data_IF_974167112498
#
_entry.id   IF_974167112498
#
_cell.length_a   1.000
_cell.length_b   1.000
_cell.length_c   1.000
_cell.angle_alpha   90.00
_cell.angle_beta   90.00
_cell.angle_gamma   90.00
#
_symmetry.space_group_name_H-M   'P 1'
#
loop_
_entity.id
_entity.type
_entity.pdbx_description
1 polymer ?
#
# COMPACT_ATOMS: atom_id res chain seq x y z
N UNK A 1 -6.60 -20.93 -1.99
CA UNK A 1 -7.71 -20.60 -1.88
C UNK A 1 -8.06 -21.99 -0.56
N UNK A 2 -8.02 -21.64 0.34
CA UNK A 2 -7.75 -22.55 1.45
C UNK A 2 -9.41 -23.04 2.26
N UNK A 3 -10.25 -22.35 1.69
CA UNK A 3 -11.92 -22.75 1.95
C UNK A 3 -11.92 -22.56 3.68
N UNK A 4 -12.14 -23.18 4.17
CA UNK A 4 -12.76 -23.66 5.63
C UNK A 4 -11.69 -24.71 6.53
N UNK A 5 -11.68 -24.07 7.58
CA UNK A 5 -10.61 -24.99 8.55
C UNK A 5 -10.90 -26.43 8.26
N UNK A 6 -9.65 -27.10 9.07
CA UNK A 6 -8.24 -26.49 9.32
C UNK A 6 -7.16 -26.23 8.54
N UNK A 7 -6.62 -25.11 8.99
CA UNK A 7 -5.49 -24.15 8.10
C UNK A 7 -4.26 -25.06 8.40
N UNK A 8 -3.61 -25.37 7.82
CA UNK A 8 -1.81 -25.51 7.97
C UNK A 8 -1.17 -24.52 8.33
N UNK A 9 -0.01 -24.81 9.33
CA UNK A 9 0.23 -24.29 9.81
C UNK A 9 2.01 -24.57 9.85
N UNK A 10 3.18 -23.68 9.49
CA UNK A 10 4.26 -24.29 9.95
C UNK A 10 5.32 -23.27 10.09
N UNK A 11 6.69 -23.72 9.72
CA UNK A 11 7.59 -22.77 10.63
C UNK A 11 7.98 -22.23 8.81
N UNK A 12 8.63 -20.46 9.86
CA UNK A 12 9.25 -19.63 8.86
C UNK A 12 10.28 -20.26 8.17
N UNK A 13 10.92 -20.54 7.59
CA UNK A 13 12.43 -20.71 7.13
C UNK A 13 13.05 -19.13 6.77
N UNK A 14 12.28 -18.41 6.33
CA UNK A 14 13.17 -17.36 5.70
C UNK A 14 12.35 -15.97 7.10
N UNK A 15 12.45 -16.57 8.44
CA UNK A 15 12.09 -15.68 9.36
C UNK A 15 13.21 -14.80 9.48
N UNK A 16 13.12 -13.22 9.87
CA UNK A 16 14.06 -12.22 9.67
C UNK A 16 14.83 -12.43 11.72
N UNK A 17 14.33 -13.86 12.08
CA UNK A 17 14.95 -13.37 13.85
C UNK A 17 16.62 -14.23 13.84
N UNK A 18 16.98 -14.53 13.11
CA UNK A 18 18.20 -14.57 13.24
C UNK A 18 19.49 -13.53 12.40
N UNK A 19 18.86 -12.87 12.05
CA UNK A 19 19.71 -11.03 12.15
C UNK A 19 19.32 -10.20 12.97
N UNK A 20 17.85 -9.91 13.66
CA UNK A 20 16.86 -9.18 14.05
C UNK A 20 16.14 -9.48 15.22
N UNK A 21 15.75 -8.28 16.30
CA UNK A 21 14.49 -9.08 17.01
C UNK A 21 13.39 -7.97 16.24
N UNK A 22 12.43 -8.99 16.31
CA UNK A 22 10.79 -8.81 15.80
C UNK A 22 9.79 -7.80 17.20
N UNK A 23 9.64 -6.68 16.73
CA UNK A 23 8.74 -6.58 17.79
C UNK A 23 7.44 -6.33 16.73
N UNK A 24 6.05 -7.13 17.02
CA UNK A 24 5.06 -6.30 16.61
C UNK A 24 4.18 -5.52 17.07
N UNK A 25 3.56 -4.48 17.02
CA UNK A 25 2.97 -3.33 17.65
C UNK A 25 1.59 -3.13 17.10
N UNK A 26 0.85 -3.67 18.61
CA UNK A 26 -0.71 -3.59 18.12
C UNK A 26 -1.11 -1.84 18.43
N UNK A 27 -1.54 -0.97 17.31
CA UNK A 27 -2.01 0.22 17.53
C UNK A 27 -3.07 0.15 18.37
N UNK A 28 -3.13 1.38 19.41
CA UNK A 28 -4.61 1.88 20.16
C UNK A 28 -5.82 1.60 19.57
N UNK A 29 -6.61 0.38 19.61
CA UNK A 29 -7.39 0.25 19.39
C UNK A 29 -7.87 -0.63 18.37
N UNK A 30 -6.72 -1.47 18.09
CA UNK A 30 -6.75 -2.81 17.02
C UNK A 30 -5.67 -3.70 18.05
N UNK A 31 -5.71 -5.00 17.76
CA UNK A 31 -5.03 -6.28 18.21
C UNK A 31 -5.61 -6.29 19.68
N UNK A 32 -5.01 -6.65 20.73
CA UNK A 32 -5.31 -6.41 22.12
C UNK A 32 -5.05 -5.42 22.37
N UNK A 33 -4.91 -4.22 22.03
CA UNK A 33 -4.42 -2.67 22.34
C UNK A 33 -5.96 -2.24 22.40
N UNK A 34 -5.96 -1.84 23.72
CA UNK A 34 -7.18 -0.84 24.10
C UNK A 34 -6.51 0.23 25.13
N UNK A 35 -7.60 1.72 25.30
CA UNK A 35 -7.63 2.61 26.09
C UNK A 35 -7.44 2.11 27.62
N UNK A 36 -7.43 2.33 28.31
CA UNK A 36 -7.42 1.97 29.90
C UNK A 36 -7.35 3.63 30.73
N UNK A 37 -7.79 3.09 32.11
CA UNK A 37 -7.91 4.21 33.18
C UNK A 37 -8.85 5.73 32.24
N UNK A 38 -8.23 6.74 32.40
CA UNK A 38 -8.71 8.24 32.24
C UNK A 38 -8.26 8.66 30.78
N UNK A 39 -7.91 7.64 29.69
CA UNK A 39 -7.75 8.01 28.11
C UNK A 39 -8.84 7.88 27.65
N UNK A 40 -9.15 8.17 26.61
CA UNK A 40 -10.01 8.41 25.10
C UNK A 40 -9.75 8.07 24.13
N UNK A 41 -10.48 7.15 23.23
CA UNK A 41 -9.71 6.86 22.23
C UNK A 41 -9.84 7.88 20.84
N UNK A 42 -10.14 8.75 21.18
CA UNK A 42 -9.92 9.89 20.52
C UNK A 42 -8.54 10.55 20.71
N UNK A 43 -8.08 10.25 21.87
CA UNK A 43 -6.35 10.66 21.71
C UNK A 43 -4.97 10.31 21.23
N UNK A 44 -5.41 8.83 20.29
CA UNK A 44 -4.93 8.08 20.08
C UNK A 44 -5.36 8.03 18.36
N UNK A 45 -6.32 8.19 18.30
CA UNK A 45 -7.01 8.38 16.62
C UNK A 45 -6.75 9.25 15.08
N UNK A 46 -5.84 9.40 15.22
CA UNK A 46 -5.69 10.40 14.33
C UNK A 46 -4.07 10.48 13.57
N UNK A 47 -4.09 10.92 12.40
CA UNK A 47 -2.24 10.63 12.15
C UNK A 47 -1.11 11.10 12.86
N UNK A 48 -1.37 12.34 13.36
CA UNK A 48 -0.61 12.67 14.61
C UNK A 48 -0.17 12.18 15.61
N UNK A 49 -1.74 11.42 16.31
CA UNK A 49 -1.86 11.19 17.76
C UNK A 49 -1.19 9.91 17.54
N UNK A 50 -1.78 8.84 16.71
CA UNK A 50 -1.09 7.52 16.00
C UNK A 50 0.30 7.63 16.64
N UNK A 51 1.06 8.50 15.40
CA UNK A 51 2.12 8.63 15.80
C UNK A 51 2.89 8.81 16.67
N UNK A 52 2.52 9.93 17.85
CA UNK A 52 3.15 9.94 18.67
C UNK A 52 3.28 8.88 19.91
N UNK A 53 1.74 8.18 19.55
CA UNK A 53 1.55 7.31 20.56
C UNK A 53 2.48 6.30 20.30
N UNK A 54 2.77 5.44 19.18
CA UNK A 54 3.98 4.66 18.50
C UNK A 54 5.36 5.04 18.68
N UNK A 55 5.51 6.07 18.55
CA UNK A 55 6.77 6.87 19.07
C UNK A 55 7.16 6.56 20.52
N UNK A 56 6.06 7.01 21.58
CA UNK A 56 6.14 6.99 22.75
C UNK A 56 6.13 5.12 23.07
N UNK A 57 5.88 4.47 22.45
CA UNK A 57 5.57 2.81 22.66
C UNK A 57 7.58 2.64 22.38
N UNK A 58 7.99 3.21 21.07
CA UNK A 58 9.40 2.70 20.47
C UNK A 58 10.14 3.25 21.80
N UNK A 59 10.06 4.61 22.38
CA UNK A 59 11.10 4.76 23.51
C UNK A 59 10.69 3.83 24.43
N UNK A 60 9.83 3.70 24.95
CA UNK A 60 9.54 3.08 26.47
C UNK A 60 9.89 1.35 26.05
N UNK A 61 9.84 0.87 25.13
CA UNK A 61 10.29 -0.79 24.96
C UNK A 61 11.73 -0.42 24.46
N UNK A 62 12.29 0.53 23.91
CA UNK A 62 14.03 0.31 23.85
C UNK A 62 14.50 0.81 25.45
N UNK A 63 13.60 1.85 26.21
CA UNK A 63 14.43 1.80 27.71
C UNK A 63 14.10 0.61 28.17
N UNK A 64 13.01 -0.06 27.93
CA UNK A 64 13.08 -1.62 29.45
C UNK A 64 14.00 -2.61 28.73
N UNK A 65 13.92 -2.61 27.48
CA UNK A 65 14.72 -3.96 26.72
C UNK A 65 16.72 -3.39 26.64
N UNK A 66 16.65 -2.04 26.88
CA UNK A 66 18.15 -1.50 27.12
C UNK A 66 19.22 -1.85 25.64
N UNK A 67 17.71 -1.20 24.21
CA UNK A 67 18.04 -1.30 23.14
C UNK A 67 18.61 -0.13 22.15
N UNK A 68 18.71 1.46 23.16
CA UNK A 68 19.37 2.38 22.55
C UNK A 68 20.52 2.32 22.20
N UNK A 69 21.24 1.78 22.13
CA UNK A 69 22.38 1.62 21.19
C UNK A 69 22.32 0.73 19.89
N UNK A 70 21.36 -0.12 19.63
CA UNK A 70 21.27 -1.06 18.90
C UNK A 70 20.13 -0.04 17.66
N UNK A 71 20.71 -0.85 16.33
CA UNK A 71 20.34 -0.32 14.66
C UNK A 71 18.56 -0.49 15.18
N UNK A 72 17.89 0.82 14.37
CA UNK A 72 16.08 0.45 14.71
C UNK A 72 16.22 0.44 13.05
N UNK A 73 15.05 -0.45 12.83
CA UNK A 73 14.29 -0.31 11.32
C UNK A 73 12.74 -0.19 12.34
N UNK A 74 12.06 0.51 10.99
CA UNK A 74 10.52 0.48 11.05
C UNK A 74 10.46 0.19 9.70
N UNK A 75 9.30 -1.32 10.15
CA UNK A 75 8.78 -2.09 8.88
C UNK A 75 7.26 -1.90 8.96
N UNK A 76 6.96 -0.89 7.77
CA UNK A 76 4.72 -0.62 7.69
C UNK A 76 4.24 -0.95 6.02
N UNK A 77 3.68 -1.16 6.15
CA UNK A 77 2.73 -2.14 5.19
C UNK A 77 1.38 -1.27 4.49
N UNK A 78 1.10 -0.89 3.64
CA UNK A 78 0.07 0.01 2.96
C UNK A 78 0.21 1.44 4.20
N UNK A 79 -1.19 1.85 5.44
CA UNK A 79 -1.35 2.75 5.95
C UNK A 79 -0.33 2.87 7.08
N UNK A 80 0.83 1.43 7.14
CA UNK A 80 1.75 1.24 8.11
C UNK A 80 3.08 1.68 7.28
N UNK A 81 2.99 2.59 6.34
CA UNK A 81 4.00 3.53 5.45
C UNK A 81 3.50 5.06 5.87
N UNK A 82 2.01 5.57 5.73
CA UNK A 82 2.19 7.05 6.61
C UNK A 82 2.66 7.17 8.07
N UNK A 83 1.95 5.89 8.66
CA UNK A 83 2.50 5.76 10.37
C UNK A 83 4.30 5.59 10.46
N UNK A 84 4.81 4.86 9.48
CA UNK A 84 6.55 4.89 9.64
C UNK A 84 6.76 5.93 9.47
N UNK A 85 6.63 6.59 8.41
CA UNK A 85 6.89 8.21 7.80
C UNK A 85 7.18 9.30 8.94
N UNK A 86 5.99 9.18 9.81
CA UNK A 86 5.17 9.96 10.35
C UNK A 86 5.87 9.93 12.04
N UNK A 87 6.00 8.49 12.19
CA UNK A 87 7.02 8.10 13.44
C UNK A 87 8.45 8.66 13.53
N UNK A 88 9.20 8.37 12.17
CA UNK A 88 10.20 8.73 11.97
C UNK A 88 10.51 10.51 12.01
N UNK A 89 9.58 11.24 11.58
CA UNK A 89 9.37 12.60 11.65
C UNK A 89 9.47 12.70 13.51
N UNK A 90 8.46 12.25 14.08
CA UNK A 90 8.44 12.59 15.98
C UNK A 90 9.68 11.94 16.59
N UNK A 91 10.36 10.80 15.97
CA UNK A 91 10.93 10.85 16.59
C UNK A 91 12.69 10.85 16.79
N UNK A 92 12.71 11.92 15.10
CA UNK A 92 13.72 12.60 14.86
C UNK A 92 13.36 14.05 15.45
N UNK A 93 12.36 14.89 15.95
CA UNK A 93 12.14 15.95 16.58
C UNK A 93 12.95 16.55 17.79
N UNK A 94 12.16 17.37 17.92
CA UNK A 94 13.19 18.23 19.36
C UNK A 94 12.36 17.38 20.67
N UNK A 95 13.60 17.40 21.62
CA UNK A 95 13.10 15.95 23.03
C UNK A 95 12.43 14.63 22.67
N UNK A 96 13.13 14.13 21.84
CA UNK A 96 12.97 12.49 21.16
C UNK A 96 14.19 12.37 20.86
N UNK A 97 14.87 12.78 20.03
CA UNK A 97 16.62 12.31 19.70
C UNK A 97 16.91 10.73 19.57
N UNK A 98 15.79 10.08 18.68
CA UNK A 98 16.18 8.64 18.57
C UNK A 98 15.85 8.60 16.80
N UNK A 99 17.30 8.48 16.73
CA UNK A 99 17.60 7.81 15.49
C UNK A 99 17.09 6.55 14.68
N UNK A 100 16.55 6.03 13.66
CA UNK A 100 16.23 5.07 12.55
C UNK A 100 17.66 4.76 11.56
N UNK A 101 17.64 3.59 11.89
CA UNK A 101 18.59 2.95 10.78
C UNK A 101 18.35 3.16 9.08
N UNK A 102 16.83 3.02 9.44
CA UNK A 102 15.57 2.69 8.46
C UNK A 102 14.61 2.71 8.12
N UNK A 103 13.81 2.50 7.03
CA UNK A 103 12.20 2.28 7.16
C UNK A 103 12.07 1.17 5.73
N UNK A 104 11.40 0.49 5.85
CA UNK A 104 10.94 -0.86 5.35
C UNK A 104 9.55 -0.41 4.90
N UNK A 105 9.24 0.00 3.70
CA UNK A 105 7.82 0.21 3.30
C UNK A 105 6.85 -0.41 2.29
N UNK A 106 6.15 -1.42 2.37
CA UNK A 106 5.84 -2.14 1.75
C UNK A 106 4.71 -1.55 0.99
N UNK A 107 4.19 -1.61 -0.05
CA UNK A 107 2.62 -0.98 -0.53
C UNK A 107 2.40 0.26 -0.07
N UNK A 108 3.66 0.87 -0.24
CA UNK A 108 3.31 1.97 0.14
C UNK A 108 2.47 3.36 -0.21
N UNK A 109 1.71 4.44 0.57
CA UNK A 109 0.71 5.31 -0.11
C UNK A 109 0.77 6.43 0.98
N UNK A 110 2.14 6.76 0.84
CA UNK A 110 2.18 8.21 1.97
C UNK A 110 1.52 9.82 1.56
N UNK A 111 1.15 9.33 0.34
CA UNK A 111 0.41 10.28 -0.04
C UNK A 111 -0.89 10.30 -1.28
N UNK A 112 -1.93 10.12 -0.84
CA UNK A 112 -2.88 9.74 -0.84
C UNK A 112 -3.66 10.44 -2.34
N UNK A 113 -3.33 11.47 -3.09
CA UNK A 113 -3.35 11.98 -4.00
C UNK A 113 -3.18 10.83 -5.05
N UNK A 114 -1.97 9.99 -5.17
CA UNK A 114 -1.33 9.46 -6.13
C UNK A 114 -2.07 7.27 -6.19
N UNK A 115 -3.07 7.66 -4.99
CA UNK A 115 -3.61 6.00 -4.58
C UNK A 115 -5.15 6.32 -4.25
N UNK A 116 -5.82 7.12 -4.49
CA UNK A 116 -7.34 7.71 -4.57
C UNK A 116 -7.81 7.40 -5.92
N UNK A 117 -8.54 6.10 -6.55
CA UNK A 117 -9.50 6.30 -7.63
C UNK A 117 -10.46 6.76 -7.26
N UNK A 118 -10.60 8.43 -7.71
CA UNK A 118 -11.87 9.30 -7.77
C UNK A 118 -12.16 9.99 -9.36
N UNK A 119 -12.74 10.10 -9.68
CA UNK A 119 -12.97 10.49 -10.85
C UNK A 119 -12.38 11.83 -10.98
N UNK A 120 -11.95 12.95 -9.82
CA UNK A 120 -11.57 14.61 -9.85
C UNK A 120 -10.40 14.53 -9.99
N UNK A 121 -9.53 12.82 -9.43
CA UNK A 121 -8.32 12.80 -9.01
C UNK A 121 -7.39 12.54 -10.26
N UNK A 122 -7.11 13.32 -11.27
CA UNK A 122 -5.84 13.37 -12.45
C UNK A 122 -4.90 12.37 -12.15
N UNK A 123 -4.25 12.79 -10.92
CA UNK A 123 -2.95 11.86 -10.52
C UNK A 123 -2.90 10.61 -10.79
N UNK A 124 -4.28 10.19 -9.75
CA UNK A 124 -4.87 8.81 -9.74
C UNK A 124 -4.40 8.14 -11.03
N UNK A 125 -5.43 8.09 -12.13
CA UNK A 125 -5.68 8.27 -13.41
C UNK A 125 -4.27 7.74 -13.89
N UNK A 126 -3.20 8.43 -13.86
CA UNK A 126 -1.65 8.58 -14.29
C UNK A 126 -0.93 7.39 -13.35
N UNK A 127 -0.91 7.60 -12.01
CA UNK A 127 -0.37 6.46 -11.49
C UNK A 127 -0.35 5.36 -11.57
N UNK A 128 -1.84 4.46 -11.78
CA UNK A 128 -2.71 3.84 -11.64
C UNK A 128 -2.51 2.75 -13.17
N UNK A 129 -2.51 3.72 -14.34
CA UNK A 129 -1.94 3.05 -15.31
C UNK A 129 -1.58 2.15 -15.85
N UNK A 130 0.13 1.95 -14.86
CA UNK A 130 0.87 0.85 -15.28
C UNK A 130 0.78 -0.17 -14.50
N UNK A 131 -0.02 0.02 -13.49
CA UNK A 131 -0.76 -1.67 -12.61
C UNK A 131 -2.07 -2.07 -12.82
N UNK A 132 -2.56 -1.66 -13.97
CA UNK A 132 -3.70 -2.18 -14.98
C UNK A 132 -2.95 -2.45 -15.69
N UNK A 133 -2.37 -1.63 -16.70
CA UNK A 133 -1.28 -2.60 -17.60
C UNK A 133 -0.54 -3.73 -17.33
N UNK A 134 -0.19 -3.83 -16.45
CA UNK A 134 0.37 -4.96 -15.68
C UNK A 134 -0.11 -6.34 -15.49
N UNK A 135 -1.85 -5.86 -15.05
CA UNK A 135 -2.77 -6.62 -14.56
C UNK A 135 -3.22 -7.34 -15.62
N UNK A 136 -3.54 -6.24 -17.02
CA UNK A 136 -3.99 -6.83 -17.88
C UNK A 136 -3.46 -7.31 -19.13
N UNK A 137 -1.67 -7.51 -19.05
CA UNK A 137 -0.60 -8.32 -19.37
C UNK A 137 -0.86 -9.84 -18.35
N UNK A 138 -0.99 -9.83 -17.52
CA UNK A 138 -1.44 -11.15 -16.47
C UNK A 138 -2.32 -12.23 -16.88
N UNK A 139 -3.38 -11.64 -17.48
CA UNK A 139 -4.81 -12.27 -17.61
C UNK A 139 -4.56 -12.20 -19.27
N UNK A 140 -3.63 -11.87 -20.06
CA UNK A 140 -3.68 -12.18 -21.50
C UNK A 140 -4.48 -11.08 -22.22
N UNK A 141 -4.85 -10.07 -21.78
CA UNK A 141 -5.46 -9.29 -22.46
C UNK A 141 -4.92 -8.08 -23.65
N UNK A 142 -3.73 -7.84 -23.06
CA UNK A 142 -3.08 -6.66 -23.14
C UNK A 142 -1.57 -7.43 -23.85
N UNK A 143 -0.72 -6.67 -24.32
CA UNK A 143 0.81 -6.62 -24.12
C UNK A 143 1.25 -8.40 -24.86
N UNK A 144 0.67 -8.79 -25.66
CA UNK A 144 0.97 -10.23 -26.07
C UNK A 144 2.82 -10.09 -27.36
N UNK A 145 3.14 -11.02 -26.32
CA UNK A 145 4.33 -11.53 -26.86
C UNK A 145 5.88 -10.32 -26.03
N UNK A 146 5.17 -9.59 -25.56
CA UNK A 146 6.03 -8.93 -24.75
C UNK A 146 6.67 -9.49 -23.22
N UNK A 147 7.79 -9.24 -22.44
CA UNK A 147 7.59 -9.05 -20.99
C UNK A 147 7.14 -8.57 -20.39
N UNK A 148 7.31 -8.81 -18.96
CA UNK A 148 6.39 -8.17 -18.12
C UNK A 148 7.06 -6.43 -17.67
N UNK A 149 8.30 -6.44 -17.88
CA UNK A 149 9.11 -5.64 -17.35
C UNK A 149 9.27 -4.36 -18.62
N UNK A 150 9.24 -4.86 -20.31
CA UNK A 150 8.71 -4.12 -21.13
C UNK A 150 7.99 -3.80 -21.18
N UNK A 151 6.73 -4.25 -20.93
CA UNK A 151 5.38 -3.62 -21.34
C UNK A 151 5.23 -2.75 -20.20
N UNK A 152 5.31 -3.14 -19.06
CA UNK A 152 5.52 -1.89 -17.72
C UNK A 152 6.10 -0.91 -17.72
N UNK A 153 7.30 -0.92 -18.36
CA UNK A 153 8.41 0.60 -19.23
C UNK A 153 7.65 1.29 -20.20
N UNK A 154 7.24 0.36 -21.12
CA UNK A 154 6.03 1.19 -22.35
C UNK A 154 4.97 2.10 -21.65
N UNK A 155 4.16 1.00 -20.78
CA UNK A 155 2.78 1.99 -19.95
C UNK A 155 3.62 2.90 -19.01
N UNK A 156 4.40 2.92 -18.35
CA UNK A 156 4.88 4.33 -17.77
C UNK A 156 5.38 5.17 -18.59
N UNK A 157 6.27 4.66 -19.51
CA UNK A 157 6.45 6.13 -20.74
C UNK A 157 5.31 6.72 -21.51
N UNK A 158 4.16 5.59 -21.58
CA UNK A 158 2.76 6.54 -21.94
C UNK A 158 2.26 7.56 -20.86
N UNK A 159 2.29 6.85 -19.82
CA UNK A 159 1.72 7.47 -18.67
C UNK A 159 2.11 8.87 -18.53
N UNK A 160 3.23 9.37 -18.45
CA UNK A 160 4.49 10.28 -18.32
C UNK A 160 4.34 11.27 -19.27
N UNK A 161 4.15 11.07 -20.63
CA UNK A 161 4.27 11.66 -21.69
C UNK A 161 2.86 11.91 -22.53
N UNK A 162 2.64 11.21 -22.59
CA UNK A 162 0.86 11.55 -23.20
C UNK A 162 -0.23 11.32 -22.46
N UNK A 163 -0.76 10.62 -21.66
CA UNK A 163 -1.94 10.03 -20.96
C UNK A 163 -1.92 11.22 -19.68
N UNK A 164 -1.15 11.68 -19.05
CA UNK A 164 -1.49 13.06 -18.39
C UNK A 164 -1.37 14.02 -18.90
N UNK A 165 -0.79 14.40 -20.31
CA UNK A 165 -1.35 15.32 -20.99
C UNK A 165 -2.36 15.77 -21.47
N UNK A 166 -3.11 14.51 -22.02
CA UNK A 166 -4.32 14.30 -22.39
C UNK A 166 -4.95 14.45 -21.42
N UNK A 167 -5.03 14.57 -20.47
CA UNK A 167 -6.00 14.38 -19.11
C UNK A 167 -6.05 16.15 -18.68
N UNK A 168 -5.18 16.85 -18.82
CA UNK A 168 -5.24 18.10 -18.79
C UNK A 168 -5.48 19.20 -19.51
N UNK A 169 -5.62 18.74 -20.79
CA UNK A 169 -6.57 19.31 -21.41
C UNK A 169 -7.74 19.07 -21.46
N UNK A 170 -8.69 18.01 -21.09
CA UNK A 170 -10.13 17.70 -20.71
C UNK A 170 -10.61 17.31 -22.26
N UNK A 171 -11.83 18.54 -22.17
CA UNK A 171 -12.61 18.64 -23.21
C UNK A 171 -12.01 19.49 -24.24
N UNK A 172 -10.65 20.14 -23.75
CA UNK A 172 -10.10 20.76 -25.36
C UNK A 172 -8.66 20.04 -25.48
N UNK A 173 -9.08 19.08 -25.45
CA UNK A 173 -8.45 17.66 -26.03
C UNK A 173 -8.96 17.51 -27.51
N UNK A 174 -8.27 17.39 -28.62
CA UNK A 174 -8.99 17.39 -30.20
C UNK A 174 -9.75 15.95 -30.54
N UNK A 175 -10.76 15.88 -31.15
CA UNK A 175 -11.35 14.93 -31.38
C UNK A 175 -10.36 13.73 -31.84
N UNK A 176 -9.25 14.20 -32.78
CA UNK A 176 -8.45 12.99 -32.93
C UNK A 176 -7.30 12.43 -32.42
N UNK A 177 -6.86 13.58 -31.54
CA UNK A 177 -5.96 12.69 -30.63
C UNK A 177 -6.29 12.01 -29.42
N UNK A 178 -8.10 12.53 -29.07
CA UNK A 178 -8.85 11.87 -28.02
C UNK A 178 -8.92 10.54 -28.29
N UNK A 179 -9.18 10.61 -29.67
CA UNK A 179 -9.35 8.70 -30.37
C UNK A 179 -7.84 8.13 -30.33
N UNK A 180 -6.69 8.81 -30.63
CA UNK A 180 -5.32 7.70 -30.93
C UNK A 180 -5.06 7.71 -29.43
N UNK A 181 -5.22 8.34 -28.10
CA UNK A 181 -5.52 8.17 -26.70
C UNK A 181 -5.57 7.38 -26.11
N UNK A 182 -6.80 7.15 -26.68
CA UNK A 182 -7.89 5.87 -26.41
C UNK A 182 -7.75 4.44 -27.34
N UNK A 183 -7.36 4.59 -28.26
CA UNK A 183 -6.39 3.49 -28.98
C UNK A 183 -5.51 3.07 -28.15
N UNK A 184 -4.12 3.70 -27.86
CA UNK A 184 -3.07 3.30 -27.44
C UNK A 184 -3.72 2.49 -25.88
N UNK A 185 -4.60 3.28 -25.13
CA UNK A 185 -5.17 2.87 -23.68
C UNK A 185 -5.77 1.50 -24.09
N UNK A 186 -6.47 1.34 -24.78
CA UNK A 186 -7.09 0.24 -25.51
C UNK A 186 -5.73 -0.97 -25.58
N UNK A 187 -4.58 -0.78 -26.06
CA UNK A 187 -3.81 -2.17 -26.48
C UNK A 187 -3.14 -2.08 -24.88
N UNK A 188 -3.15 -1.25 -24.12
CA UNK A 188 -2.03 -1.43 -22.94
C UNK A 188 -3.47 -1.88 -21.57
N UNK A 189 -4.69 -1.87 -21.23
CA UNK A 189 -5.34 -2.16 -20.70
C UNK A 189 -6.62 -3.20 -21.06
N UNK A 190 -6.10 -3.63 -22.51
CA UNK A 190 -7.32 -4.65 -22.81
C UNK A 190 -8.91 -4.66 -22.93
N UNK A 191 -8.94 -3.25 -22.58
CA UNK A 191 -10.56 -3.07 -22.84
C UNK A 191 -10.79 -1.91 -24.60
N UNK A 192 -12.40 -2.26 -24.79
CA UNK A 192 -12.59 -2.13 -25.77
C UNK A 192 -12.47 -0.34 -25.99
N UNK A 193 -11.78 0.40 -27.23
CA UNK A 193 -11.58 1.63 -27.42
C UNK A 193 -12.95 2.43 -27.25
N UNK A 194 -13.89 2.13 -27.32
CA UNK A 194 -15.65 2.45 -26.86
C UNK A 194 -15.67 2.42 -25.59
N UNK A 195 -15.42 1.95 -24.87
CA UNK A 195 -15.40 1.62 -23.57
C UNK A 195 -14.51 3.21 -22.93
N UNK A 196 -13.18 2.94 -23.43
CA UNK A 196 -12.69 4.30 -22.94
C UNK A 196 -13.06 5.30 -23.01
N UNK A 197 -13.46 5.21 -24.90
CA UNK A 197 -13.72 6.77 -25.08
C UNK A 197 -15.44 6.89 -24.23
N UNK A 198 -16.28 6.62 -23.54
CA UNK A 198 -17.00 6.38 -22.74
C UNK A 198 -16.96 6.75 -21.45
N UNK A 199 -15.54 6.60 -21.30
CA UNK A 199 -15.05 6.69 -19.87
C UNK A 199 -14.48 8.41 -19.39
N UNK A 200 -14.31 8.74 -20.93
CA UNK A 200 -13.90 10.12 -21.28
C UNK A 200 -12.15 10.22 -20.94
N UNK A 201 -11.61 9.01 -21.08
CA UNK A 201 -9.98 8.31 -20.88
C UNK A 201 -10.02 8.46 -19.21
N UNK A 202 -10.63 8.39 -18.45
CA UNK A 202 -10.98 8.15 -17.06
C UNK A 202 -11.49 7.01 -16.73
N UNK A 203 -10.67 5.52 -16.72
CA UNK A 203 -10.94 4.50 -16.11
C UNK A 203 -10.80 4.25 -14.76
N UNK A 204 -11.97 4.31 -13.83
CA UNK A 204 -11.20 4.05 -12.51
C UNK A 204 -10.77 2.65 -12.39
N UNK A 205 -10.44 2.05 -11.22
CA UNK A 205 -10.17 1.02 -10.77
C UNK A 205 -11.16 0.23 -10.41
N UNK A 206 -12.34 0.28 -9.47
CA UNK A 206 -13.53 -0.59 -9.56
C UNK A 206 -14.27 -0.57 -11.07
N UNK A 207 -13.73 -0.14 -11.94
CA UNK A 207 -14.38 0.15 -13.57
C UNK A 207 -13.69 -0.97 -14.14
N UNK A 208 -12.29 -0.68 -14.00
CA UNK A 208 -11.42 -1.46 -14.33
C UNK A 208 -11.43 -2.96 -13.76
N UNK A 209 -11.29 -3.31 -12.78
CA UNK A 209 -11.50 -4.72 -12.32
C UNK A 209 -12.70 -5.24 -12.51
N UNK A 210 -13.96 -4.98 -12.97
CA UNK A 210 -15.40 -5.31 -13.32
C UNK A 210 -15.02 -5.43 -14.88
N UNK A 211 -14.67 -4.62 -15.48
CA UNK A 211 -14.52 -4.44 -17.22
C UNK A 211 -14.02 -5.50 -17.82
N UNK A 212 -12.41 -5.47 -16.96
CA UNK A 212 -11.71 -6.36 -17.77
C UNK A 212 -11.64 -8.28 -18.33
N UNK A 213 -12.55 -8.66 -17.27
CA UNK A 213 -12.75 -10.10 -17.33
C UNK A 213 -14.32 -10.17 -17.65
N UNK A 214 -15.38 -8.94 -17.79
CA UNK A 214 -16.71 -9.01 -18.04
C UNK A 214 -17.21 -9.91 -19.18
N UNK A 215 -17.08 -10.32 -19.81
CA UNK A 215 -17.07 -11.38 -20.84
C UNK A 215 -16.98 -12.74 -20.45
N UNK A 216 -16.15 -13.23 -19.18
CA UNK A 216 -15.65 -14.92 -18.31
C UNK A 216 -16.96 -14.36 -17.25
N UNK A 217 -17.74 -13.40 -17.09
CA UNK A 217 -18.36 -13.46 -16.18
C UNK A 217 -17.55 -13.26 -15.00
N UNK A 218 -16.23 -12.79 -14.94
CA UNK A 218 -15.41 -12.82 -13.45
C UNK A 218 -15.24 -11.31 -13.26
N UNK A 219 -14.77 -11.02 -12.13
CA UNK A 219 -14.30 -9.85 -11.69
C UNK A 219 -12.72 -10.42 -10.98
N UNK A 220 -12.01 -8.62 -10.98
CA UNK A 220 -10.36 -9.30 -10.39
C UNK A 220 -10.19 -8.39 -9.02
N UNK A 221 -9.10 -9.08 -8.01
CA UNK A 221 -9.27 -8.13 -6.60
C UNK A 221 -8.50 -7.03 -7.18
N UNK A 222 -8.47 -6.08 -5.59
CA UNK A 222 -8.01 -5.00 -5.78
C UNK A 222 -6.89 -5.18 -4.88
N UNK A 223 -6.99 -5.64 -4.30
CA UNK A 223 -5.67 -5.83 -3.35
C UNK A 223 -4.14 -6.47 -4.20
N UNK A 224 -5.02 -7.54 -5.06
CA UNK A 224 -3.86 -8.45 -6.29
C UNK A 224 -5.01 -8.61 -7.33
N UNK A 225 -4.29 -7.53 -8.84
CA UNK A 225 -5.27 -8.13 -9.79
C UNK A 225 -5.31 -9.57 -10.43
N UNK A 226 -4.52 -10.44 -9.92
CA UNK A 226 -4.31 -11.91 -10.50
C UNK A 226 -5.55 -12.63 -9.72
N UNK A 227 -5.92 -12.43 -8.85
CA UNK A 227 -6.91 -13.12 -7.85
C UNK A 227 -7.83 -12.69 -8.92
N UNK A 228 -9.06 -13.79 -9.41
CA UNK A 228 -10.35 -13.64 -9.76
C UNK A 228 -11.51 -14.03 -9.07
N UNK A 229 -12.89 -13.52 -9.00
CA UNK A 229 -14.02 -14.24 -8.88
C UNK A 229 -15.28 -13.83 -9.96
N UNK A 230 -15.74 -15.10 -9.12
CA UNK A 230 -17.15 -14.73 -10.08
C UNK A 230 -18.23 -14.04 -9.75
N UNK A 231 -18.56 -13.22 -10.53
CA UNK A 231 -19.64 -11.64 -10.53
C UNK A 231 -20.79 -12.37 -10.24
N UNK A 232 -21.32 -11.54 -9.26
CA UNK A 232 -22.70 -12.17 -8.82
C UNK A 232 -23.77 -11.29 -10.00
N UNK A 233 -23.35 -10.33 -9.85
CA UNK A 233 -23.79 -9.21 -10.88
C UNK A 233 -23.17 -8.91 -12.70
N UNK A 234 -23.55 -9.40 -13.41
CA UNK A 234 -22.79 -9.34 -14.59
C UNK A 234 -22.87 -7.96 -15.22
N UNK A 235 -23.73 -7.05 -15.03
CA UNK A 235 -24.27 -6.03 -15.49
C UNK A 235 -23.60 -4.47 -14.82
N UNK A 236 -23.65 -5.44 -13.76
CA UNK A 236 -23.03 -3.54 -12.46
C UNK A 236 -21.84 -3.00 -13.29
N UNK A 237 -21.98 -1.57 -12.26
CA UNK A 237 -20.52 -0.73 -13.03
C UNK A 237 -19.59 -0.98 -12.19
N UNK A 238 -19.32 -1.64 -11.03
CA UNK A 238 -18.30 -1.46 -10.07
C UNK A 238 -18.28 -3.47 -9.48
N UNK A 239 -17.21 -3.94 -9.33
CA UNK A 239 -17.49 -5.63 -8.89
C UNK A 239 -18.87 -5.18 -7.41
N UNK A 240 -19.68 -6.17 -7.13
CA UNK A 240 -20.74 -6.61 -6.52
C UNK A 240 -19.72 -7.36 -5.42
N UNK A 241 -19.21 -8.30 -5.42
CA UNK A 241 -18.22 -9.14 -4.74
C UNK A 241 -17.40 -8.16 -3.93
N UNK A 242 -16.79 -8.57 -2.49
CA UNK A 242 -15.91 -8.21 -2.04
C UNK A 242 -14.46 -8.33 -3.01
N UNK A 243 -13.31 -8.13 -2.41
CA UNK A 243 -12.14 -8.40 -2.92
C UNK A 243 -11.30 -9.96 -3.14
N UNK A 244 -11.48 -10.02 -4.44
CA UNK A 244 -10.94 -11.83 -4.79
C UNK A 244 -9.88 -12.05 -3.97
N UNK A 245 -8.97 -11.17 -3.88
CA UNK A 245 -7.46 -11.50 -3.09
C UNK A 245 -7.62 -11.64 -1.60
N UNK A 246 -8.65 -10.65 -0.35
CA UNK A 246 -9.25 -10.55 0.68
C UNK A 246 -10.15 -11.50 1.17
N UNK A 247 -10.21 -12.29 0.43
CA UNK A 247 -11.87 -13.19 0.72
C UNK A 247 -11.05 -14.85 0.46
N UNK A 248 -9.93 -14.58 -0.60
CA UNK A 248 -9.22 -16.34 -0.52
C UNK A 248 -8.29 -16.07 0.24
N UNK A 249 -7.75 -15.45 1.50
CA UNK A 249 -6.75 -15.65 2.70
C UNK A 249 -7.29 -15.22 3.82
N UNK A 250 -8.56 -14.44 3.78
CA UNK A 250 -8.73 -13.79 4.86
C UNK A 250 -9.25 -14.72 6.53
N UNK A 251 -10.01 -15.97 5.92
CA UNK A 251 -10.27 -17.03 6.86
C UNK A 251 -9.45 -17.45 7.05
N UNK A 252 -8.46 -17.93 6.91
CA UNK A 252 -7.22 -18.67 6.93
C UNK A 252 -5.97 -18.16 7.97
N UNK A 253 -6.04 -16.46 7.64
CA UNK A 253 -5.20 -16.23 8.29
C UNK A 253 -5.39 -15.64 9.60
N UNK A 254 -6.98 -15.16 10.00
CA UNK A 254 -7.51 -15.29 10.68
C UNK A 254 -7.86 -16.35 11.24
N UNK A 255 -8.55 -17.45 11.34
CA UNK A 255 -8.09 -18.60 11.80
C UNK A 255 -6.36 -19.52 12.63
N UNK A 256 -5.64 -19.12 11.73
CA UNK A 256 -3.95 -19.61 11.71
C UNK A 256 -3.68 -18.19 13.28
N UNK A 257 -3.60 -16.83 13.19
CA UNK A 257 -3.32 -16.23 14.15
C UNK A 257 -4.10 -16.32 15.14
N UNK A 258 -5.37 -17.02 15.15
CA UNK A 258 -6.06 -17.18 16.86
C UNK A 258 -5.73 -18.02 17.05
N UNK A 259 -5.33 -19.07 16.31
CA UNK A 259 -4.69 -20.36 16.50
C UNK A 259 -3.78 -20.13 17.48
N UNK A 260 -2.27 -19.66 16.60
CA UNK A 260 -0.94 -19.58 16.92
C UNK A 260 -0.55 -18.58 18.38
N UNK A 261 -1.67 -17.39 18.34
CA UNK A 261 -1.57 -16.47 19.57
C UNK A 261 -2.07 -17.64 20.58
N UNK A 262 -3.27 -18.36 20.98
CA UNK A 262 -3.45 -19.04 21.95
C UNK A 262 -2.58 -20.56 22.17
N UNK A 263 -1.87 -21.03 20.86
CA UNK A 263 -1.39 -22.47 21.54
C UNK A 263 -0.08 -22.28 21.87
N UNK A 264 0.38 -21.28 20.46
CA UNK A 264 2.10 -21.46 20.52
C UNK A 264 2.38 -20.34 21.61
N UNK A 265 2.10 -18.78 21.47
CA UNK A 265 2.35 -17.80 22.17
C UNK A 265 1.34 -17.98 23.86
N UNK A 266 0.51 -18.77 23.79
CA UNK A 266 0.35 -18.83 25.50
C UNK A 266 -0.53 -18.07 25.79
N UNK A 267 -0.95 -16.91 24.82
CA UNK A 267 -1.60 -15.66 24.89
C UNK A 267 -3.11 -15.89 26.17
N UNK A 268 -3.04 -15.66 27.13
CA UNK A 268 -4.30 -16.18 27.88
C UNK A 268 -5.12 -14.67 28.06
N UNK A 269 -5.64 -13.80 27.02
CA UNK A 269 -6.38 -12.32 27.21
C UNK A 269 -8.02 -12.71 26.72
N UNK A 270 -8.58 -12.51 28.20
CA UNK A 270 -9.50 -12.59 27.86
C UNK A 270 -10.43 -11.53 27.32
N UNK A 271 -10.07 -10.82 26.01
CA UNK A 271 -10.90 -10.28 25.24
C UNK A 271 -10.16 -11.05 23.43
N UNK A 272 -11.25 -10.39 22.37
CA UNK A 272 -10.90 -10.70 21.11
C UNK A 272 -9.87 -9.83 20.18
N UNK A 273 -8.32 -10.39 20.30
CA UNK A 273 -7.84 -10.11 19.21
C UNK A 273 -8.27 -9.09 17.61
N UNK A 274 -8.55 -7.86 17.42
CA UNK A 274 -9.25 -7.15 16.61
C UNK A 274 -8.30 -7.35 15.28
N UNK A 275 -8.61 -8.25 14.36
CA UNK A 275 -7.99 -8.13 13.31
C UNK A 275 -8.18 -6.99 12.35
N UNK A 276 -9.48 -6.36 12.84
CA UNK A 276 -9.98 -4.75 12.08
C UNK A 276 -10.56 -3.95 12.92
N UNK A 277 -11.22 -3.15 12.97
CA UNK A 277 -11.74 -2.20 13.85
C UNK A 277 -12.94 -1.09 12.93
N UNK A 278 -13.76 -1.22 12.99
CA UNK A 278 -14.68 -0.82 11.65
C UNK A 278 -15.19 1.23 12.20
N UNK A 279 -15.07 0.89 13.62
CA UNK A 279 -15.46 2.46 14.61
C UNK A 279 -14.14 3.36 14.16
N UNK A 280 -13.33 2.78 13.77
CA UNK A 280 -11.51 3.45 13.59
C UNK A 280 -12.13 4.67 12.33
N UNK A 281 -12.17 3.74 11.38
CA UNK A 281 -12.78 4.52 10.11
C UNK A 281 -13.79 5.85 10.20
N UNK A 282 -14.69 5.70 11.04
CA UNK A 282 -15.62 6.99 11.20
C UNK A 282 -15.22 7.76 12.13
N UNK A 283 -14.31 8.10 13.08
CA UNK A 283 -13.73 8.22 14.06
C UNK A 283 -12.44 9.01 13.47
N UNK A 284 -11.58 8.27 12.74
CA UNK A 284 -10.10 9.13 12.54
C UNK A 284 -9.81 10.12 11.81
N UNK A 285 -9.12 10.91 12.74
CA UNK A 285 -8.92 11.83 12.38
C UNK A 285 -7.39 12.32 11.31
N UNK A 286 -7.83 12.73 9.58
CA UNK A 286 -7.28 12.50 8.82
C UNK A 286 -6.48 13.71 8.52
N UNK A 287 -6.61 15.20 9.47
CA UNK A 287 -6.12 16.48 9.45
C UNK A 287 -4.29 16.38 10.20
N UNK A 288 -3.92 16.54 9.16
CA UNK A 288 -2.21 17.29 9.44
C UNK A 288 -1.64 18.11 9.09
N UNK A 289 -2.45 18.97 9.14
CA UNK A 289 -1.79 20.35 8.95
C UNK A 289 -1.48 20.69 10.48
N UNK A 290 -0.69 21.71 10.52
CA UNK A 290 -0.81 23.10 12.07
C UNK A 290 -1.97 23.26 12.60
N UNK A 291 -2.29 23.52 13.87
CA UNK A 291 -3.82 23.80 14.38
C UNK A 291 -3.42 25.38 13.89
N UNK A 292 -4.79 25.79 13.73
CA UNK A 292 -5.27 27.33 13.17
C UNK A 292 -5.29 27.50 11.70
N UNK A 293 -4.47 26.52 10.78
CA UNK A 293 -4.24 26.43 9.51
C UNK A 293 -6.04 26.54 8.80
N UNK A 294 -6.01 27.29 7.82
CA UNK A 294 -7.27 27.70 7.80
C UNK A 294 -8.16 26.74 6.50
N UNK A 295 -6.62 26.12 5.30
CA UNK A 295 -7.10 25.11 4.22
C UNK A 295 -6.19 23.94 4.89
N UNK A 296 -7.07 22.85 4.47
CA UNK A 296 -6.20 21.39 4.41
C UNK A 296 -6.34 20.96 3.16
N UNK A 297 -5.18 20.63 2.46
CA UNK A 297 -5.03 19.49 1.08
C UNK A 297 -6.27 18.95 1.10
N UNK A 298 -7.09 18.39 0.21
CA UNK A 298 -8.04 17.68 0.21
C UNK A 298 -7.56 15.85 -0.10
N UNK A 299 -6.22 15.83 -0.26
CA UNK A 299 -5.41 14.90 -0.02
C UNK A 299 -4.52 14.24 1.01
N UNK A 300 -4.61 13.25 2.10
CA UNK A 300 -3.36 13.30 3.17
C UNK A 300 -2.05 13.20 2.33
N UNK A 301 -1.61 13.78 2.74
CA UNK A 301 0.24 13.43 2.04
C UNK A 301 1.08 13.69 3.32
N UNK A 302 2.30 12.59 3.89
CA UNK A 302 3.07 12.59 5.01
C UNK A 302 4.25 12.39 4.46
N UNK A 303 4.63 12.64 2.97
CA UNK A 303 5.86 11.77 2.45
C UNK A 303 6.92 13.10 2.91
N UNK A 304 6.14 14.44 3.15
CA UNK A 304 7.05 15.71 3.61
C UNK A 304 8.08 15.27 4.75
N UNK A 305 7.05 14.71 5.86
CA UNK A 305 7.89 14.20 7.02
C UNK A 305 9.33 12.88 6.66
N UNK A 306 8.98 12.52 6.04
CA UNK A 306 10.28 11.42 5.28
C UNK A 306 11.29 12.35 4.80
N UNK A 307 11.22 13.28 3.90
CA UNK A 307 11.78 14.17 3.55
C UNK A 307 12.97 14.94 4.34
N UNK A 308 12.00 15.56 5.55
CA UNK A 308 13.05 16.02 6.81
C UNK A 308 13.56 14.96 7.58
N UNK A 309 12.46 13.74 7.96
CA UNK A 309 13.60 13.06 9.08
C UNK A 309 15.07 12.49 8.26
N UNK A 310 15.13 12.42 6.94
CA UNK A 310 15.87 11.92 5.81
C UNK A 310 17.07 13.19 6.28
N UNK A 311 16.76 14.14 5.85
CA UNK A 311 17.52 15.80 6.32
C UNK A 311 18.21 15.73 7.30
N UNK A 312 17.42 15.31 8.81
CA UNK A 312 17.66 15.74 10.21
C UNK A 312 18.57 14.39 10.34
N UNK A 313 18.58 13.06 10.02
CA UNK A 313 19.14 11.80 9.67
C UNK A 313 20.09 11.34 8.74
N UNK A 314 20.97 11.48 8.73
CA UNK A 314 22.32 11.49 7.49
C UNK A 314 21.88 10.01 6.81
N UNK A 315 21.93 8.91 7.60
CA UNK A 315 22.17 7.58 8.38
C UNK A 315 20.89 7.02 7.69
N UNK A 316 19.63 7.94 7.70
CA UNK A 316 18.85 6.91 7.23
C UNK A 316 18.12 6.83 6.22
N UNK A 317 18.11 5.36 6.00
CA UNK A 317 17.39 4.80 4.24
C UNK A 317 16.07 4.02 4.85
N UNK A 318 15.94 3.92 3.28
CA UNK A 318 14.51 3.67 2.68
C UNK A 318 14.30 2.35 1.78
N UNK A 319 13.77 1.30 1.71
CA UNK A 319 13.33 0.47 1.13
C UNK A 319 12.08 0.16 1.18
N UNK A 320 11.78 0.53 -0.26
CA UNK A 320 10.52 0.42 -0.83
C UNK A 320 10.13 -0.94 -1.41
N UNK A 321 8.93 -1.69 -1.43
CA UNK A 321 8.49 -3.02 -2.03
C UNK A 321 7.36 -2.65 -2.55
N UNK A 322 6.94 -2.72 -3.73
CA UNK A 322 5.89 -2.24 -4.45
C UNK A 322 5.50 -3.62 -5.44
N UNK A 323 4.42 -4.47 -5.13
CA UNK A 323 3.33 -5.30 -6.02
C UNK A 323 3.13 -4.83 -7.68
N UNK A 324 3.19 -5.26 -9.02
CA UNK A 324 3.07 -4.51 -9.94
C UNK A 324 1.31 -4.86 -10.15
N UNK A 325 0.89 -5.34 -9.25
CA UNK A 325 -0.61 -6.15 -10.00
C UNK A 325 -1.26 -5.40 -8.50
N UNK A 326 -0.89 -4.70 -7.84
CA UNK A 326 -1.46 -3.74 -7.33
C UNK A 326 -2.43 -2.84 -7.42
N UNK A 327 -3.53 -2.70 -7.03
CA UNK A 327 -4.67 -2.00 -7.17
C UNK A 327 -5.24 -1.46 -6.26
N UNK A 328 -4.44 -1.58 -5.05
CA UNK A 328 -4.93 -0.27 -4.02
C UNK A 328 -3.79 0.60 -3.35
N UNK A 329 -2.29 0.49 -3.68
CA UNK A 329 -1.27 1.11 -3.71
C UNK A 329 0.06 0.86 -4.71
N UNK A 330 -0.65 1.35 -5.95
CA UNK A 330 -0.29 1.15 -7.25
C UNK A 330 1.34 1.40 -7.07
N UNK A 331 2.13 0.85 -7.65
CA UNK A 331 3.66 1.00 -7.56
C UNK A 331 4.44 2.30 -8.29
N UNK A 332 3.55 2.74 -9.22
CA UNK A 332 4.02 3.94 -9.57
C UNK A 332 3.93 5.36 -8.94
N UNK A 333 2.83 5.04 -8.06
CA UNK A 333 2.51 5.99 -7.32
C UNK A 333 3.31 6.09 -6.20
N UNK A 334 4.52 5.06 -5.68
CA UNK A 334 5.89 5.21 -4.99
C UNK A 334 6.69 5.75 -5.88
N UNK A 335 6.92 5.57 -7.39
CA UNK A 335 8.22 6.65 -8.14
C UNK A 335 7.16 7.68 -8.29
N UNK A 336 6.05 8.06 -8.14
CA UNK A 336 5.83 9.94 -7.96
C UNK A 336 5.64 10.48 -6.90
N UNK A 337 5.52 9.61 -5.90
CA UNK A 337 5.42 10.50 -4.12
C UNK A 337 7.30 10.36 -4.07
N UNK A 338 8.24 9.07 -4.26
CA UNK A 338 9.46 9.10 -3.97
C UNK A 338 10.39 10.50 -4.82
N UNK A 339 9.78 11.14 -6.03
CA UNK A 339 10.09 11.92 -7.03
C UNK A 339 10.28 13.21 -6.14
N UNK A 340 9.51 13.90 -5.06
CA UNK A 340 8.81 14.86 -4.52
C UNK A 340 9.12 14.81 -2.85
N UNK A 341 8.92 15.82 -2.51
CA UNK A 341 8.30 16.59 -1.44
C UNK A 341 9.96 16.50 -0.11
N UNK A 342 11.13 16.48 -0.70
CA UNK A 342 12.62 16.56 -0.40
C UNK A 342 12.94 15.21 -0.26
N UNK A 343 12.38 14.12 -0.85
CA UNK A 343 12.90 12.92 -0.56
C UNK A 343 13.76 12.85 -0.86
N UNK A 344 14.67 11.86 -0.56
CA UNK A 344 16.50 11.60 -1.01
C UNK A 344 16.70 10.50 -1.64
N UNK A 345 16.70 10.68 -2.90
CA UNK A 345 16.63 9.29 -3.64
C UNK A 345 17.45 7.99 -3.45
N UNK A 346 18.82 9.26 -3.57
CA UNK A 346 20.28 8.18 -3.34
C UNK A 346 20.41 7.37 -2.17
N UNK A 347 19.37 7.59 -1.31
CA UNK A 347 19.45 6.98 -0.04
C UNK A 347 17.77 6.14 -0.15
N UNK A 348 17.24 6.06 -0.86
CA UNK A 348 16.13 5.10 -1.38
C UNK A 348 16.05 4.22 -2.33
N UNK A 349 15.71 2.31 -1.97
CA UNK A 349 15.81 1.55 -3.01
C UNK A 349 14.52 1.17 -3.42
N UNK A 350 14.18 1.17 -4.55
CA UNK A 350 13.00 0.51 -4.53
C UNK A 350 12.96 -1.02 -5.43
N UNK A 351 12.43 -1.64 -4.97
CA UNK A 351 11.90 -3.16 -5.28
C UNK A 351 10.60 -3.40 -5.91
N UNK A 352 10.55 -4.30 -7.28
CA UNK A 352 9.25 -4.73 -7.79
C UNK A 352 9.16 -5.94 -7.60
N UNK A 353 7.85 -6.43 -7.68
CA UNK A 353 7.44 -8.02 -7.05
C UNK A 353 6.68 -8.26 -8.29
N UNK A 354 6.71 -9.62 -9.02
CA UNK A 354 5.16 -10.10 -9.63
C UNK A 354 4.05 -10.60 -8.83
N UNK A 355 3.59 -9.73 -8.10
CA UNK A 355 2.80 -9.84 -6.89
C UNK A 355 2.00 -9.05 -7.01
N UNK A 356 0.33 -8.53 -5.73
CA UNK A 356 -0.18 -7.39 -5.60
C UNK A 356 0.42 -6.61 -4.04
N UNK A 357 -0.29 -6.24 -3.84
CA UNK A 357 -0.97 -5.37 -2.47
C UNK A 357 0.14 -6.52 -1.18
N UNK A 358 0.11 -7.57 -1.26
CA UNK A 358 0.36 -8.44 -0.12
C UNK A 358 1.19 -9.30 -0.81
N UNK A 359 2.91 -9.02 -1.14
CA UNK A 359 3.61 -9.67 -1.69
C UNK A 359 3.79 -11.14 -1.36
N UNK A 360 3.70 -11.35 0.07
CA UNK A 360 4.32 -12.20 0.67
C UNK A 360 3.19 -13.21 0.23
N UNK A 361 2.01 -13.21 -0.27
CA UNK A 361 1.15 -14.17 -0.95
C UNK A 361 1.78 -15.39 -1.70
N UNK A 362 2.74 -14.84 -2.67
CA UNK A 362 3.08 -15.38 -3.77
C UNK A 362 4.33 -15.88 -3.16
N UNK A 363 4.96 -17.18 -3.27
CA UNK A 363 6.06 -17.56 -2.38
C UNK A 363 7.37 -17.50 -3.19
N UNK A 364 7.35 -17.19 -4.49
CA UNK A 364 8.60 -16.90 -4.57
C UNK A 364 8.84 -15.25 -4.26
N UNK A 365 8.02 -14.23 -4.78
CA UNK A 365 8.28 -13.06 -3.86
C UNK A 365 8.29 -12.89 -2.67
N UNK A 366 7.60 -13.76 -1.72
CA UNK A 366 8.02 -13.60 -0.63
C UNK A 366 9.37 -14.36 -0.19
N UNK A 367 10.07 -15.09 -0.81
CA UNK A 367 11.65 -15.32 -0.58
C UNK A 367 12.25 -14.21 -0.96
N UNK A 368 11.93 -13.37 -2.30
CA UNK A 368 12.98 -12.21 -2.73
C UNK A 368 12.88 -10.83 -1.35
N UNK A 369 11.39 -10.88 -1.23
CA UNK A 369 11.60 -9.57 -0.52
C UNK A 369 12.20 -10.16 1.14
N UNK A 370 12.13 -11.12 1.71
CA UNK A 370 12.83 -11.34 2.68
C UNK A 370 14.06 -11.12 2.57
N UNK A 371 14.41 -11.95 1.28
CA UNK A 371 16.21 -11.75 0.92
C UNK A 371 16.53 -10.30 0.71
N UNK A 372 15.84 -8.95 0.13
CA UNK A 372 15.49 -7.65 0.11
C UNK A 372 15.99 -7.25 1.25
N UNK A 373 15.05 -7.43 2.10
CA UNK A 373 14.80 -6.83 3.73
C UNK A 373 15.73 -7.29 4.10
N UNK A 374 16.66 -8.43 4.19
CA UNK A 374 17.76 -9.33 5.09
C UNK A 374 18.78 -8.27 4.50
N UNK A 375 19.30 -8.31 2.89
CA UNK A 375 20.45 -7.39 2.47
C UNK A 375 20.42 -5.97 2.81
N UNK A 376 19.16 -5.37 2.86
CA UNK A 376 18.58 -3.81 3.70
C UNK A 376 19.29 -3.88 5.50
N UNK A 377 18.90 -4.33 6.02
CA UNK A 377 19.33 -4.76 7.54
C UNK A 377 21.17 -4.29 7.66
N UNK A 378 21.39 -5.85 6.61
CA UNK A 378 22.55 -6.02 7.00
C UNK A 378 23.98 -5.07 6.54
N UNK A 379 23.20 -3.98 5.74
CA UNK A 379 24.26 -3.11 4.97
C UNK A 379 24.20 -1.77 5.96
#
# INVERSE_FOLDING_TARGET
>A
DDGAAPYPMGGNPKSLLDITDLVFIDPVGTGYSRVIGKGKVEDYWGLNEDAASVAAFIRLWVTKYKRWNSPKYIAGESFGTVRAAAVADVLGGDGQELSLNGLIMISQCMDYQGNTSDQDNITAFVTYFPSMAATAWYHKKAGVGKSLPEFVQEARDFAWNEYVSALYKGSNLPADQRSRIAEKMAGFLGLSKSYIERSDLMVMVPRFRKELLRDQGLTIGQLDGRYMAQEADAISDRPTMEDAAGFSVGSAYTGALNHYLATDLNVTMDRPYLTSNNELGGKWRWRNVPEGSYYEPSYVNVSRKLGLAMRKNKDLRVLVASGYYDLITPFFDAEYTFGRNGILQDRATMTYYEAGHMMYLHEPDFHRLTDDIRRFIMR
#
